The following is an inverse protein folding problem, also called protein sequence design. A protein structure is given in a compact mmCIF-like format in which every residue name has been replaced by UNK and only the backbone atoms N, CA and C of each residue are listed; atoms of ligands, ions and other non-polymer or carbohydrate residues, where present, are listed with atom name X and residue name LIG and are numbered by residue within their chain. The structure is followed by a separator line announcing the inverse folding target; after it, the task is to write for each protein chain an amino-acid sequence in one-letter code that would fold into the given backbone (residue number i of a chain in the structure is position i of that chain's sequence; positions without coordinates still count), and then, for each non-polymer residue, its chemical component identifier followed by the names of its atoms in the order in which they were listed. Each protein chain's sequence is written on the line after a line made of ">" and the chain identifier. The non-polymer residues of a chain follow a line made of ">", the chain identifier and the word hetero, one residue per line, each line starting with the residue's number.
data_IF_555325027668
#
_entry.id   IF_555325027668
#
_cell.length_a   1.000
_cell.length_b   1.000
_cell.length_c   1.000
_cell.angle_alpha   90.00
_cell.angle_beta   90.00
_cell.angle_gamma   90.00
#
_symmetry.space_group_name_H-M   'P 1'
#
loop_
_entity.id
_entity.type
_entity.pdbx_description
1 polymer ?
#
# COMPACT_ATOMS: atom_id res chain seq x y z
N UNK A 1 0.39 -10.58 7.40
CA UNK A 1 0.46 -11.15 6.10
C UNK A 1 0.95 -12.57 5.64
N UNK A 2 2.31 -12.59 5.63
CA UNK A 2 3.47 -13.19 5.46
C UNK A 2 2.80 -14.67 6.31
N UNK A 3 2.58 -14.27 7.92
CA UNK A 3 2.39 -15.38 8.82
C UNK A 3 0.87 -16.03 8.45
N UNK A 4 -0.38 -15.09 7.80
CA UNK A 4 -1.50 -15.32 7.89
C UNK A 4 -1.47 -16.24 6.76
N UNK A 5 -0.35 -16.04 5.53
CA UNK A 5 -0.88 -17.19 3.96
C UNK A 5 0.44 -18.40 4.72
N UNK A 6 0.68 -18.05 5.50
CA UNK A 6 1.69 -19.67 5.92
C UNK A 6 0.77 -20.55 6.71
N UNK A 7 -0.56 -20.17 7.27
CA UNK A 7 -1.56 -21.08 8.54
C UNK A 7 -2.50 -21.01 7.51
N UNK A 8 -2.02 -21.08 5.48
CA UNK A 8 -3.42 -21.54 5.04
C UNK A 8 -4.66 -20.39 4.70
N UNK A 9 -4.47 -19.27 5.69
CA UNK A 9 -5.66 -17.90 5.63
C UNK A 9 -5.63 -17.41 3.82
N UNK A 10 -6.42 -16.59 3.89
CA UNK A 10 -6.51 -15.39 3.19
C UNK A 10 -6.25 -14.57 3.69
N UNK A 11 -5.88 -13.49 3.23
CA UNK A 11 -5.65 -11.88 4.16
C UNK A 11 -6.81 -11.23 3.52
N UNK A 12 -7.48 -10.30 3.93
CA UNK A 12 -8.44 -9.02 3.82
C UNK A 12 -8.07 -7.86 3.64
N UNK A 13 -7.89 -7.31 2.48
CA UNK A 13 -6.85 -6.29 1.89
C UNK A 13 -8.50 -4.94 1.76
N UNK A 14 -8.35 -3.47 2.34
CA UNK A 14 -9.00 -2.95 2.04
C UNK A 14 -8.25 -1.29 1.49
N UNK A 15 -9.27 -0.93 0.33
CA UNK A 15 -8.75 0.08 -0.75
C UNK A 15 -9.32 1.57 0.00
N UNK A 16 -8.08 2.35 0.28
CA UNK A 16 -8.55 3.39 0.91
C UNK A 16 -8.56 4.50 -0.47
N UNK A 17 -9.69 4.72 -0.92
CA UNK A 17 -10.10 5.57 -1.80
C UNK A 17 -10.53 7.45 -1.53
N UNK A 18 -10.86 7.49 -0.13
CA UNK A 18 -11.45 8.66 0.52
C UNK A 18 -10.00 9.14 1.24
N UNK A 19 -9.72 10.13 1.41
CA UNK A 19 -8.07 10.85 2.05
C UNK A 19 -8.84 11.26 2.84
N UNK A 20 -9.40 10.61 4.13
CA UNK A 20 -9.90 10.86 5.67
C UNK A 20 -9.41 9.89 6.58
N UNK A 21 -8.36 10.61 7.56
CA UNK A 21 -7.74 9.63 9.05
C UNK A 21 -9.38 9.06 9.96
N UNK A 22 -9.38 9.82 9.73
CA UNK A 22 -10.99 9.01 10.06
C UNK A 22 -11.57 7.76 10.01
N UNK A 23 -11.71 7.90 9.16
CA UNK A 23 -12.01 6.86 7.60
C UNK A 23 -11.39 5.65 7.85
N UNK A 24 -10.18 6.33 7.59
CA UNK A 24 -8.64 5.18 7.67
C UNK A 24 -8.67 4.55 9.36
N UNK A 25 -9.01 5.33 10.13
CA UNK A 25 -9.02 4.73 11.64
C UNK A 25 -9.88 3.52 11.73
N UNK A 26 -11.51 3.89 11.28
CA UNK A 26 -12.39 3.14 11.47
C UNK A 26 -12.38 1.74 10.99
N UNK A 27 -11.64 2.09 9.40
CA UNK A 27 -11.17 0.72 8.57
C UNK A 27 -10.19 -0.56 9.90
N UNK A 28 -9.24 0.30 9.98
CA UNK A 28 -8.14 -0.20 10.81
C UNK A 28 -8.87 -0.92 12.23
N UNK A 29 -10.17 -0.09 12.86
CA UNK A 29 -10.24 -0.08 14.03
C UNK A 29 -11.06 -1.73 13.58
N UNK A 30 -11.84 -2.05 12.30
CA UNK A 30 -12.48 -2.63 12.15
C UNK A 30 -11.91 -3.88 12.05
N UNK A 31 -10.89 -4.33 12.23
CA UNK A 31 -9.97 -5.74 12.15
C UNK A 31 -9.31 -6.18 10.41
N UNK A 32 -9.24 -5.32 9.39
CA UNK A 32 -8.91 -5.55 8.23
C UNK A 32 -7.27 -5.58 8.48
N UNK A 33 -6.99 -6.89 7.50
CA UNK A 33 -5.25 -7.34 7.59
C UNK A 33 -4.17 -6.27 7.16
N UNK A 34 -5.00 -4.99 5.83
CA UNK A 34 -4.24 -4.53 5.23
C UNK A 34 -4.91 -3.54 5.02
N UNK A 35 -4.56 -2.29 4.78
CA UNK A 35 -4.97 -0.82 3.93
C UNK A 35 -4.34 -0.01 3.07
N UNK A 36 -4.64 -0.75 1.92
CA UNK A 36 -3.97 -0.19 0.50
C UNK A 36 -4.22 1.80 0.11
N UNK A 37 -3.18 2.62 0.64
CA UNK A 37 -3.34 3.83 -0.13
C UNK A 37 -3.18 3.90 -1.35
N UNK A 38 -4.16 4.72 -2.65
CA UNK A 38 -3.78 4.57 -3.65
C UNK A 38 -3.32 6.24 -4.27
N UNK A 39 -2.01 6.02 -4.28
CA UNK A 39 -0.98 7.48 -5.22
C UNK A 39 -1.03 7.31 -6.54
N UNK A 40 -1.84 6.44 -6.80
CA UNK A 40 -1.32 6.34 -8.76
C UNK A 40 -2.60 6.84 -8.96
N UNK A 41 -3.65 6.96 -8.78
CA UNK A 41 -4.81 8.09 -9.13
C UNK A 41 -5.18 9.19 -8.93
N UNK A 42 -4.02 9.97 -7.87
CA UNK A 42 -3.83 10.96 -7.56
C UNK A 42 -4.54 11.74 -6.28
N UNK A 43 -5.82 10.85 -6.34
CA UNK A 43 -6.91 11.45 -4.91
C UNK A 43 -5.98 11.18 -3.43
N UNK A 44 -5.03 10.48 -3.41
CA UNK A 44 -4.29 10.43 -2.03
C UNK A 44 -2.44 10.76 -2.47
N UNK A 45 -1.90 11.80 -1.96
CA UNK A 45 -0.55 12.51 -2.04
C UNK A 45 -0.14 11.67 -1.07
N UNK A 46 1.23 12.07 -1.28
CA UNK A 46 2.27 11.55 -0.29
C UNK A 46 2.07 12.12 1.43
N UNK A 47 1.84 13.54 1.69
CA UNK A 47 1.46 13.84 2.47
C UNK A 47 0.51 13.31 3.54
N UNK A 48 -0.86 13.57 2.25
CA UNK A 48 -2.24 12.74 3.39
C UNK A 48 -1.85 11.36 3.13
N UNK A 49 -1.04 10.54 2.49
CA UNK A 49 -0.52 9.22 2.78
C UNK A 49 0.30 8.73 4.23
N UNK A 50 0.81 9.81 4.54
CA UNK A 50 1.55 9.59 5.81
C UNK A 50 0.45 10.14 7.06
N UNK A 51 -0.58 10.70 6.94
CA UNK A 51 -1.28 11.42 7.95
C UNK A 51 -2.18 9.81 7.99
N UNK A 52 -2.83 9.08 6.52
CA UNK A 52 -3.36 7.91 6.54
C UNK A 52 -2.64 6.92 7.41
N UNK A 53 -0.99 6.88 7.11
CA UNK A 53 -0.40 5.64 7.82
C UNK A 53 -0.42 6.04 9.61
N UNK A 54 -0.27 6.81 9.79
CA UNK A 54 -0.30 7.56 11.04
C UNK A 54 -1.48 6.96 11.83
N UNK A 55 -2.44 7.40 11.14
CA UNK A 55 -3.86 6.92 11.73
C UNK A 55 -3.61 4.54 11.32
N UNK A 56 -3.68 4.42 10.73
CA UNK A 56 -3.62 2.74 10.68
C UNK A 56 -2.47 2.17 11.55
N UNK A 57 -1.42 3.05 11.86
CA UNK A 57 -0.35 2.24 12.66
C UNK A 57 -0.95 2.42 14.42
N UNK A 58 -1.92 2.51 14.61
CA UNK A 58 -2.49 3.14 16.29
C UNK A 58 -3.01 1.37 16.35
N UNK A 59 -3.34 0.07 15.32
CA UNK A 59 -3.70 -0.99 15.34
C UNK A 59 -2.45 -1.95 14.38
N UNK A 60 -3.17 -3.15 14.36
CA UNK A 60 -2.36 -4.14 14.19
C UNK A 60 -2.39 -4.16 12.22
N UNK A 61 -3.11 -3.37 12.38
CA UNK A 61 -3.51 -3.56 10.47
C UNK A 61 -2.13 -2.71 10.01
N UNK A 62 -1.97 -4.03 8.93
CA UNK A 62 -1.07 -3.78 8.00
C UNK A 62 -1.69 -1.93 6.70
N UNK A 63 -0.39 -1.18 7.11
CA UNK A 63 -0.73 -0.23 6.17
C UNK A 63 0.33 -0.41 4.73
N UNK A 64 0.08 -0.55 4.16
CA UNK A 64 0.52 -0.63 2.10
C UNK A 64 0.14 0.79 1.46
N UNK A 65 1.32 1.12 0.28
CA UNK A 65 1.18 1.91 -0.67
C UNK A 65 0.88 1.48 -1.87
N UNK A 66 -0.06 1.75 -2.63
CA UNK A 66 -0.07 1.61 -4.31
C UNK A 66 1.05 2.90 -5.20
N UNK A 67 1.84 2.99 -5.21
CA UNK A 67 2.79 3.89 -6.02
C UNK A 67 3.00 3.56 -7.51
N UNK A 68 3.11 4.55 -8.16
CA UNK A 68 3.09 4.91 -9.83
C UNK A 68 4.59 3.60 -9.91
N UNK A 69 4.19 3.16 -11.00
CA UNK A 69 5.54 2.22 -10.77
C UNK A 69 6.92 2.94 -11.78
N UNK A 70 6.51 4.17 -12.38
CA UNK A 70 7.98 5.52 -12.15
C UNK A 70 8.35 6.00 -11.38
N UNK A 71 7.23 5.87 -10.49
CA UNK A 71 7.80 6.79 -8.99
C UNK A 71 8.14 5.46 -7.97
N UNK A 72 7.83 4.84 -8.52
CA UNK A 72 8.43 3.40 -7.25
C UNK A 72 10.16 3.01 -8.29
N UNK A 73 10.21 2.96 -9.16
CA UNK A 73 11.36 2.84 -9.97
C UNK A 73 13.00 4.03 -9.88
N UNK A 74 12.01 5.08 -9.35
CA UNK A 74 12.84 6.23 -9.54
C UNK A 74 13.54 6.56 -7.84
N UNK A 75 12.45 5.86 -6.93
CA UNK A 75 13.02 5.64 -5.68
C UNK A 75 13.44 4.85 -5.35
N UNK A 76 13.56 3.43 -5.89
CA UNK A 76 14.12 2.40 -6.17
C UNK A 76 15.65 2.53 -6.87
N UNK A 77 15.88 3.61 -7.64
CA UNK A 77 16.99 3.63 -8.20
C UNK A 77 18.16 4.41 -7.66
N UNK A 78 17.31 5.37 -6.67
CA UNK A 78 18.16 6.43 -5.88
C UNK A 78 18.32 5.78 -4.40
N UNK A 79 18.06 4.45 -4.30
CA UNK A 79 18.21 3.95 -3.00
C UNK A 79 19.15 2.76 -3.26
N UNK A 80 19.38 2.41 -4.30
CA UNK A 80 20.77 1.92 -5.15
C UNK A 80 20.29 0.41 -5.54
N UNK A 81 18.85 0.12 -5.55
CA UNK A 81 18.81 -1.32 -5.88
C UNK A 81 18.36 -1.31 -6.93
N UNK A 82 19.00 -1.55 -8.32
CA UNK A 82 19.45 -1.39 -9.27
C UNK A 82 18.26 -2.85 -10.50
N UNK A 83 17.87 -3.63 -9.54
CA UNK A 83 17.46 -4.89 -9.95
C UNK A 83 15.92 -5.44 -9.73
N UNK A 84 15.49 -4.55 -9.80
CA UNK A 84 13.80 -4.58 -10.08
C UNK A 84 13.29 -4.26 -11.26
N UNK A 85 14.27 -2.93 -12.36
CA UNK A 85 13.86 -2.42 -13.10
C UNK A 85 13.28 -3.30 -14.64
N UNK A 86 12.80 -4.42 -14.43
CA UNK A 86 12.00 -5.71 -15.55
C UNK A 86 10.58 -4.84 -16.19
N UNK A 87 10.97 -3.88 -17.56
CA UNK A 87 9.60 -3.51 -18.17
C UNK A 87 8.80 -4.39 -17.92
N UNK A 88 7.52 -4.48 -17.92
CA UNK A 88 6.28 -5.33 -18.20
C UNK A 88 5.97 -4.39 -19.49
N UNK A 89 6.41 -5.25 -20.69
CA UNK A 89 6.47 -4.75 -21.90
C UNK A 89 6.96 -6.02 -23.02
N UNK A 90 5.86 -6.86 -23.00
CA UNK A 90 5.93 -8.33 -23.54
C UNK A 90 5.19 -9.18 -23.35
N UNK A 91 4.32 -9.01 -24.94
CA UNK A 91 3.36 -10.31 -24.50
C UNK A 91 3.90 -11.54 -24.82
N UNK A 92 3.33 -12.40 -23.79
CA UNK A 92 3.60 -13.94 -23.81
C UNK A 92 2.11 -14.23 -23.25
N UNK A 93 1.64 -15.31 -23.80
CA UNK A 93 0.68 -16.55 -23.64
C UNK A 93 1.09 -17.14 -21.96
#
# INVERSE_FOLDING_TARGET
>A
MKSIRKRGGAAVNGWMGIPNGVAAEGMAQAGWDSLTADLQHGLIDYQTAVSLFQAVAATPTIPLARVNAAKAAVGAMREGNATGAKSAGGSMY
#
